data_IF_247768907249
#
_entry.id   IF_247768907249
#
_cell.length_a   1.000
_cell.length_b   1.000
_cell.length_c   1.000
_cell.angle_alpha   90.00
_cell.angle_beta   90.00
_cell.angle_gamma   90.00
#
_symmetry.space_group_name_H-M   'P 1'
#
loop_
_entity.id
_entity.type
_entity.pdbx_description
1 polymer ?
#
# COMPACT_ATOMS: atom_id res chain seq x y z
N UNK A 1 15.15 5.09 -1.28
CA UNK A 1 15.50 4.11 -0.55
C UNK A 1 15.68 4.17 0.83
N UNK A 2 16.29 5.09 1.59
CA UNK A 2 16.80 5.37 2.90
C UNK A 2 14.96 5.30 3.63
N UNK A 3 13.96 6.27 3.13
CA UNK A 3 12.72 6.12 3.39
C UNK A 3 12.06 4.76 3.90
N UNK A 4 12.23 3.95 3.00
CA UNK A 4 11.59 2.54 2.81
C UNK A 4 11.76 1.97 4.03
N UNK A 5 13.72 2.06 3.77
CA UNK A 5 14.31 1.09 5.19
C UNK A 5 14.11 1.81 6.47
N UNK A 6 13.86 2.65 6.70
CA UNK A 6 13.54 3.52 8.05
C UNK A 6 12.19 3.10 8.48
N UNK A 7 10.80 3.22 7.62
CA UNK A 7 9.54 2.58 7.85
C UNK A 7 9.76 1.14 8.46
N UNK A 8 10.45 0.38 7.77
CA UNK A 8 9.97 -0.92 7.84
C UNK A 8 11.10 -1.52 9.13
N UNK A 9 11.94 -0.54 9.47
CA UNK A 9 12.82 -0.87 10.55
C UNK A 9 11.86 -0.44 11.72
N UNK A 10 10.85 0.65 11.69
CA UNK A 10 10.03 0.76 12.79
C UNK A 10 9.10 -0.43 12.78
N UNK A 11 8.77 -0.77 11.36
CA UNK A 11 7.57 -2.10 11.75
C UNK A 11 8.12 -3.29 12.16
N UNK A 12 9.32 -3.98 11.87
CA UNK A 12 10.20 -4.67 12.89
C UNK A 12 10.55 -4.68 14.15
N UNK A 13 10.75 -3.45 14.87
CA UNK A 13 10.54 -2.97 16.31
C UNK A 13 9.30 -3.43 16.98
N UNK A 14 8.11 -2.86 16.13
CA UNK A 14 7.10 -2.59 16.07
C UNK A 14 6.88 -4.55 16.76
N UNK A 15 6.77 -4.71 16.05
CA UNK A 15 6.55 -6.66 15.42
C UNK A 15 6.82 -7.21 16.78
N UNK A 16 8.16 -6.96 17.07
CA UNK A 16 9.25 -7.50 18.27
C UNK A 16 8.65 -7.26 19.48
N UNK A 17 8.16 -5.56 19.89
CA UNK A 17 7.49 -5.23 21.01
C UNK A 17 5.91 -6.28 20.88
N UNK A 18 5.27 -6.21 19.95
CA UNK A 18 3.85 -7.24 19.63
C UNK A 18 4.51 -9.21 20.02
N UNK A 19 5.35 -9.04 19.49
CA UNK A 19 6.52 -10.59 19.15
C UNK A 19 6.07 -10.95 21.19
N UNK A 20 6.79 -10.18 22.20
CA UNK A 20 7.32 -10.13 23.68
C UNK A 20 5.96 -10.29 24.33
N UNK A 21 5.05 -9.67 23.76
CA UNK A 21 3.88 -10.09 24.35
C UNK A 21 2.89 -10.89 24.07
N UNK A 22 3.45 -12.58 23.23
CA UNK A 22 2.50 -13.60 22.44
C UNK A 22 1.41 -12.46 21.93
N UNK A 23 1.50 -11.65 20.97
CA UNK A 23 0.44 -10.99 19.82
C UNK A 23 0.77 -10.46 18.60
N UNK A 24 2.11 -11.57 18.42
CA UNK A 24 2.73 -11.30 17.12
C UNK A 24 3.41 -12.16 16.37
N UNK A 25 3.55 -12.96 15.43
CA UNK A 25 4.69 -13.82 14.90
C UNK A 25 6.10 -12.82 14.92
N UNK A 26 7.11 -14.04 14.21
CA UNK A 26 8.28 -13.40 14.02
C UNK A 26 8.34 -13.48 12.52
N UNK A 27 7.08 -13.82 11.41
CA UNK A 27 7.11 -13.66 10.16
C UNK A 27 6.55 -13.05 9.35
N UNK A 28 6.54 -11.96 8.44
CA UNK A 28 5.58 -11.06 8.12
C UNK A 28 5.79 -11.29 6.52
N UNK A 29 4.67 -11.67 5.75
CA UNK A 29 3.97 -11.68 4.40
C UNK A 29 4.23 -10.70 3.75
N UNK A 30 5.35 -9.90 3.39
CA UNK A 30 5.60 -8.76 2.92
C UNK A 30 7.06 -8.71 2.78
N UNK A 31 7.95 -8.26 1.74
CA UNK A 31 6.94 -7.43 0.62
C UNK A 31 6.44 -7.92 -0.77
N UNK A 32 5.43 -7.37 -1.38
CA UNK A 32 5.06 -8.01 -2.52
C UNK A 32 5.88 -7.24 -3.64
N UNK A 33 6.43 -8.60 -3.91
CA UNK A 33 7.48 -8.10 -5.17
C UNK A 33 7.22 -7.92 -6.88
N UNK A 34 5.62 -8.39 -6.92
CA UNK A 34 5.11 -8.07 -8.58
C UNK A 34 4.79 -6.96 -8.36
N UNK A 35 5.45 -7.05 -10.25
CA UNK A 35 5.12 -5.77 -10.78
C UNK A 35 3.83 -5.51 -11.00
N UNK A 36 3.47 -4.14 -10.87
CA UNK A 36 1.76 -3.54 -11.29
C UNK A 36 1.82 -3.35 -12.91
N UNK A 37 2.01 -4.61 -13.86
CA UNK A 37 2.29 -4.33 -14.51
C UNK A 37 0.50 -4.24 -16.19
N UNK A 38 -0.15 -4.94 -15.26
CA UNK A 38 -1.28 -4.32 -15.82
C UNK A 38 -2.38 -3.18 -14.51
N UNK A 39 -2.77 -2.10 -14.80
CA UNK A 39 -3.42 -0.86 -14.37
C UNK A 39 -4.68 -1.38 -13.61
N UNK A 40 -5.26 -2.04 -13.91
CA UNK A 40 -6.80 -3.39 -13.72
C UNK A 40 -6.59 -3.94 -12.03
N UNK A 41 -5.35 -4.34 -12.11
CA UNK A 41 -4.96 -5.41 -11.22
C UNK A 41 -5.43 -4.83 -9.45
N UNK A 42 -6.87 -5.32 -8.81
CA UNK A 42 -6.73 -5.02 -7.42
C UNK A 42 -5.97 -4.77 -6.40
N UNK A 43 -4.83 -5.76 -6.17
CA UNK A 43 -3.80 -5.63 -5.42
C UNK A 43 -2.29 -4.48 -5.92
N UNK A 44 -2.38 -4.05 -7.26
CA UNK A 44 -1.26 -3.15 -7.79
C UNK A 44 -1.29 -1.99 -6.33
N UNK A 45 -2.07 -1.87 -5.55
CA UNK A 45 -1.85 -0.57 -4.51
C UNK A 45 -0.55 -1.23 -3.38
N UNK A 46 -0.56 -2.61 -3.18
CA UNK A 46 0.55 -3.49 -2.63
C UNK A 46 1.59 -3.62 -2.95
N UNK A 47 2.01 -2.62 -3.83
CA UNK A 47 3.29 -2.29 -5.19
C UNK A 47 3.75 -1.70 -5.09
N UNK A 48 5.27 -1.19 -5.24
CA UNK A 48 6.08 -0.07 -5.56
C UNK A 48 5.79 0.44 -7.18
N UNK A 49 4.87 0.05 -7.83
CA UNK A 49 4.71 0.03 -9.13
C UNK A 49 4.48 -0.76 -10.02
N UNK A 50 5.15 -0.24 -11.23
CA UNK A 50 5.18 -0.93 -12.69
C UNK A 50 6.70 -1.36 -13.50
N UNK A 51 7.88 -0.35 -12.24
CA UNK A 51 9.19 -0.46 -13.07
C UNK A 51 10.15 -1.54 -12.33
N UNK A 52 10.39 -2.29 -12.67
CA UNK A 52 10.97 -4.07 -12.49
C UNK A 52 12.25 -3.33 -11.71
N UNK A 53 12.82 -2.34 -12.09
CA UNK A 53 14.14 -1.62 -11.32
C UNK A 53 13.69 -0.90 -9.88
N UNK A 54 12.76 -0.45 -9.50
CA UNK A 54 11.97 0.91 -8.77
C UNK A 54 11.69 -0.53 -7.49
N UNK A 55 10.88 -1.61 -7.83
CA UNK A 55 10.56 -2.47 -7.68
C UNK A 55 12.04 -3.29 -6.73
N UNK A 56 12.73 -3.57 -7.36
CA UNK A 56 14.07 -4.25 -6.77
C UNK A 56 14.62 -3.94 -6.00
N UNK A 57 14.57 -2.06 -5.72
CA UNK A 57 15.34 -1.51 -4.78
C UNK A 57 14.60 -1.27 -3.32
N UNK A 58 13.31 -1.07 -4.27
CA UNK A 58 12.22 -0.93 -3.03
C UNK A 58 12.26 -2.24 -2.15
N UNK A 59 12.30 -3.36 -2.74
CA UNK A 59 12.10 -4.62 -2.42
C UNK A 59 13.71 -4.74 -1.09
N UNK A 60 14.59 -4.47 -1.58
CA UNK A 60 15.69 -5.16 -1.06
C UNK A 60 16.03 -4.31 0.22
N UNK A 61 15.54 -2.59 0.11
CA UNK A 61 15.60 -1.72 1.32
C UNK A 61 14.51 -2.23 2.33
N UNK A 62 13.19 -2.82 2.14
CA UNK A 62 12.50 -3.02 2.87
C UNK A 62 12.70 -4.69 3.02
N UNK A 63 13.17 -5.17 2.92
CA UNK A 63 13.77 -6.73 3.51
C UNK A 63 15.05 -6.69 4.25
N UNK A 64 15.86 -5.55 3.73
CA UNK A 64 16.69 -4.92 5.08
C UNK A 64 16.20 -4.35 5.92
N UNK A 65 15.21 -3.24 6.10
CA UNK A 65 14.99 -3.03 7.30
C UNK A 65 14.30 -3.70 8.06
N UNK A 66 13.53 -5.01 7.59
CA UNK A 66 12.78 -5.98 8.33
C UNK A 66 13.62 -7.15 9.69
N UNK A 67 14.66 -7.31 8.17
CA UNK A 67 15.39 -8.80 8.83
C UNK A 67 16.67 -8.20 9.69
N UNK A 68 17.25 -6.82 9.28
CA UNK A 68 18.48 -6.50 10.15
C UNK A 68 18.34 -5.20 10.95
N UNK A 69 19.00 -5.34 12.35
CA UNK A 69 18.86 -4.66 13.05
C UNK A 69 20.25 -4.13 14.00
N UNK A 70 19.78 -3.48 15.23
CA UNK A 70 21.17 -3.17 15.81
C UNK A 70 22.41 -4.36 16.29
N UNK A 71 21.47 -5.93 16.53
CA UNK A 71 22.13 -7.19 16.81
C UNK A 71 22.09 -7.56 15.80
N UNK A 72 23.75 -7.56 14.90
CA UNK A 72 23.47 -8.43 13.60
C UNK A 72 23.85 -10.19 14.10
N UNK A 73 23.63 -10.20 15.52
CA UNK A 73 23.82 -12.29 15.42
C UNK A 73 22.43 -12.50 15.39
N UNK A 74 21.37 -11.67 15.46
CA UNK A 74 19.93 -12.49 15.01
C UNK A 74 19.75 -11.60 13.94
N UNK A 75 18.88 -12.65 13.70
CA UNK A 75 17.38 -11.63 12.73
C UNK A 75 16.42 -11.07 13.39
N UNK A 76 16.21 -9.97 12.97
CA UNK A 76 14.71 -8.94 13.92
C UNK A 76 13.87 -9.22 13.34
N UNK A 77 13.48 -9.27 12.32
CA UNK A 77 11.94 -10.03 12.05
C UNK A 77 12.42 -11.16 10.88
N UNK A 78 11.48 -11.70 10.00
CA UNK A 78 11.75 -12.64 8.80
C UNK A 78 10.76 -11.62 7.91
N UNK A 79 11.21 -11.39 6.66
CA UNK A 79 10.70 -10.91 5.59
C UNK A 79 10.02 -12.28 4.59
N UNK A 80 9.03 -12.30 3.98
CA UNK A 80 8.42 -13.10 3.37
C UNK A 80 8.26 -12.49 1.58
N UNK A 81 8.96 -12.70 0.71
CA UNK A 81 8.66 -12.43 -0.88
C UNK A 81 7.18 -12.64 -1.11
N UNK A 82 6.48 -11.86 -1.52
CA UNK A 82 5.32 -12.32 -2.38
C UNK A 82 4.51 -11.49 -3.23
N UNK A 83 4.02 -12.31 -4.11
CA UNK A 83 3.46 -13.58 -4.33
C UNK A 83 4.62 -14.31 -5.35
N UNK A 84 5.24 -15.18 -5.12
CA UNK A 84 6.44 -15.80 -6.23
C UNK A 84 6.38 -16.53 -6.62
N UNK A 85 5.98 -15.95 -8.07
CA UNK A 85 6.06 -15.11 -8.74
C UNK A 85 5.12 -14.86 -10.04
N UNK A 86 5.48 -13.99 -11.22
CA UNK A 86 4.35 -12.89 -11.65
C UNK A 86 2.45 -13.66 -11.54
N UNK A 87 2.41 -13.23 -10.65
CA UNK A 87 0.99 -12.93 -10.06
C UNK A 87 0.52 -11.60 -9.87
N UNK A 88 -0.49 -10.57 -10.73
CA UNK A 88 -0.40 -9.96 -11.06
C UNK A 88 -2.04 -9.52 -11.37
N UNK A 89 -3.00 -10.92 -11.58
CA UNK A 89 -4.72 -10.77 -11.55
C UNK A 89 -5.47 -11.36 -10.28
N UNK A 90 -6.21 -10.78 -9.87
CA UNK A 90 -7.00 -11.79 -9.41
C UNK A 90 -8.12 -11.90 -9.56
N UNK A 91 -9.10 -11.40 -10.37
CA UNK A 91 -10.21 -11.75 -11.33
C UNK A 91 -10.35 -11.32 -12.58
N UNK A 92 -10.34 -11.29 -13.90
CA UNK A 92 -10.20 -10.52 -15.18
C UNK A 92 -10.96 -11.54 -16.06
N UNK A 93 -12.35 -11.07 -16.30
CA UNK A 93 -12.88 -11.60 -17.52
C UNK A 93 -13.19 -13.04 -17.17
N UNK A 94 -13.25 -13.83 -16.50
CA UNK A 94 -13.52 -14.85 -16.22
C UNK A 94 -12.04 -16.04 -16.14
N UNK A 95 -10.73 -15.05 -15.81
CA UNK A 95 -10.08 -16.21 -14.83
C UNK A 95 -9.72 -15.71 -13.82
N UNK A 96 -9.85 -16.52 -12.69
CA UNK A 96 -9.38 -15.93 -11.02
C UNK A 96 -7.99 -16.31 -11.03
N UNK A 97 -7.20 -15.74 -10.23
CA UNK A 97 -6.35 -15.86 -9.99
C UNK A 97 -5.21 -17.44 -9.16
N UNK A 98 -6.74 -18.29 -8.84
CA UNK A 98 -5.89 -19.62 -9.25
C UNK A 98 -6.32 -20.10 -10.36
N UNK A 99 -6.71 -20.34 -11.18
CA UNK A 99 -6.44 -20.76 -12.78
C UNK A 99 -6.10 -19.74 -13.90
N UNK A 100 -5.20 -18.70 -13.46
CA UNK A 100 -4.11 -17.71 -13.91
C UNK A 100 -2.94 -18.90 -14.43
N UNK A 101 -2.63 -18.39 -16.12
CA UNK A 101 -0.91 -18.67 -16.52
C UNK A 101 -0.39 -17.98 -16.84
N UNK A 102 0.67 -17.78 -16.13
CA UNK A 102 1.19 -16.27 -16.34
C UNK A 102 2.61 -16.78 -17.85
N UNK A 103 2.31 -16.77 -19.06
CA UNK A 103 3.63 -16.73 -19.79
C UNK A 103 4.31 -15.89 -19.65
N UNK A 104 5.50 -16.24 -19.16
CA UNK A 104 6.97 -15.14 -18.60
C UNK A 104 7.97 -16.06 -19.48
N UNK A 105 9.18 -15.31 -19.54
CA UNK A 105 10.33 -15.27 -19.62
C UNK A 105 11.22 -15.36 -18.72
N UNK A 106 12.25 -16.21 -18.66
CA UNK A 106 13.64 -15.79 -17.63
C UNK A 106 14.07 -14.71 -17.15
N UNK A 107 13.72 -13.58 -18.15
CA UNK A 107 14.33 -11.93 -18.24
C UNK A 107 13.13 -11.19 -17.24
N UNK A 108 12.24 -11.57 -16.98
CA UNK A 108 11.07 -10.80 -16.56
C UNK A 108 10.93 -11.14 -14.63
N UNK A 109 11.45 -12.15 -14.13
CA UNK A 109 12.26 -12.56 -12.85
C UNK A 109 12.68 -11.40 -11.70
N UNK A 110 11.96 -10.87 -10.64
CA UNK A 110 12.63 -10.24 -9.66
C UNK A 110 13.37 -10.81 -9.38
N UNK A 111 14.65 -11.24 -9.16
CA UNK A 111 15.89 -12.33 -8.95
C UNK A 111 16.35 -11.36 -7.48
N UNK A 112 16.14 -9.82 -7.33
CA UNK A 112 16.88 -9.11 -6.10
C UNK A 112 16.48 -9.59 -4.68
N UNK A 113 15.57 -9.94 -4.39
CA UNK A 113 14.77 -10.43 -2.84
C UNK A 113 15.79 -11.54 -2.67
N UNK A 114 16.08 -12.76 -3.55
CA UNK A 114 16.40 -13.43 -2.83
C UNK A 114 18.44 -13.60 -2.81
N UNK A 115 18.63 -12.90 -4.03
CA UNK A 115 20.14 -13.68 -4.37
C UNK A 115 20.63 -11.70 -3.58
N UNK A 116 20.37 -10.64 -3.32
CA UNK A 116 20.93 -9.27 -3.16
C UNK A 116 20.50 -9.25 -1.81
N UNK A 117 18.74 -9.48 -1.13
CA UNK A 117 18.50 -9.03 -0.04
C UNK A 117 18.42 -9.85 1.36
N UNK A 118 18.86 -11.14 0.24
CA UNK A 118 19.15 -12.51 0.99
C UNK A 118 17.59 -12.53 2.25
N UNK A 119 16.74 -12.83 1.90
CA UNK A 119 15.46 -12.68 2.53
C UNK A 119 15.32 -14.29 3.02
N UNK A 120 14.89 -14.05 4.19
CA UNK A 120 14.62 -15.48 4.71
C UNK A 120 13.71 -16.44 4.76
N UNK A 121 12.44 -15.85 3.82
CA UNK A 121 11.42 -16.92 3.26
C UNK A 121 10.49 -16.53 2.05
N UNK A 122 10.10 -17.63 0.91
CA UNK A 122 9.10 -16.02 -0.13
C UNK A 122 7.59 -17.15 -0.03
N UNK A 123 7.02 -16.71 -0.49
CA UNK A 123 5.70 -17.51 -0.60
C UNK A 123 5.35 -17.61 -2.09
N UNK A 124 5.01 -18.55 -2.61
CA UNK A 124 4.50 -18.86 -3.80
C UNK A 124 3.62 -18.33 -3.77
N UNK A 125 3.43 -18.32 -5.40
CA UNK A 125 1.70 -17.37 -5.80
C UNK A 125 0.92 -18.70 -6.12
N UNK A 126 -0.86 -18.32 -6.39
CA UNK A 126 -1.57 -19.13 -6.51
C UNK A 126 -1.63 -19.19 -8.16
N UNK A 127 -0.74 -18.73 -8.58
CA UNK A 127 -1.06 -19.11 -10.28
C UNK A 127 -0.32 -20.60 -11.04
N UNK A 128 -0.05 -20.45 -12.01
CA UNK A 128 0.35 -21.53 -12.70
C UNK A 128 1.59 -20.30 -13.82
N UNK A 129 3.21 -20.79 -13.87
CA UNK A 129 3.89 -20.00 -14.56
C UNK A 129 4.19 -21.23 -15.80
N UNK A 130 3.88 -20.51 -16.80
CA UNK A 130 4.32 -22.01 -18.51
C UNK A 130 3.58 -22.76 -17.65
N UNK A 131 2.37 -23.43 -17.51
CA UNK A 131 2.06 -24.46 -17.32
C UNK A 131 1.98 -25.22 -16.02
N UNK A 132 3.04 -24.60 -15.38
CA UNK A 132 3.21 -25.20 -13.92
C UNK A 132 3.01 -24.39 -12.57
N UNK A 133 2.52 -25.01 -11.56
CA UNK A 133 1.61 -24.36 -10.44
C UNK A 133 2.67 -23.78 -9.78
N UNK A 134 2.90 -22.69 -9.44
CA UNK A 134 4.37 -21.84 -8.69
C UNK A 134 4.73 -22.76 -6.93
N UNK A 135 3.80 -22.80 -6.13
CA UNK A 135 3.82 -24.16 -5.26
C UNK A 135 4.60 -25.39 -5.75
N UNK A 136 4.39 -25.61 -6.96
CA UNK A 136 5.02 -26.67 -7.74
C UNK A 136 5.90 -26.81 -8.55
N UNK A 137 6.32 -25.41 -8.59
CA UNK A 137 7.55 -25.42 -9.79
C UNK A 137 8.90 -25.34 -9.09
N UNK A 138 9.35 -26.43 -10.08
CA UNK A 138 10.93 -27.04 -9.34
C UNK A 138 12.16 -25.92 -9.45
N UNK A 139 11.94 -24.78 -10.43
CA UNK A 139 12.86 -23.69 -10.17
C UNK A 139 12.70 -22.88 -8.93
N UNK A 140 11.45 -22.75 -8.46
CA UNK A 140 10.95 -21.98 -7.01
C UNK A 140 11.28 -22.18 -6.45
N UNK A 141 11.10 -23.90 -6.04
CA UNK A 141 11.74 -24.96 -5.15
C UNK A 141 13.00 -24.84 -4.84
N UNK A 142 13.79 -24.92 -5.81
CA UNK A 142 15.26 -24.95 -5.98
C UNK A 142 15.87 -23.80 -5.75
N UNK A 143 15.55 -22.38 -6.31
CA UNK A 143 15.81 -21.44 -5.91
C UNK A 143 15.62 -21.26 -3.98
N UNK A 144 14.78 -21.54 -3.85
CA UNK A 144 14.80 -21.72 -2.49
C UNK A 144 15.21 -22.61 -1.32
N UNK A 145 15.89 -24.11 -2.16
CA UNK A 145 16.62 -25.08 -1.37
C UNK A 145 17.67 -25.17 -1.96
N UNK A 146 18.43 -23.97 -2.36
CA UNK A 146 19.82 -23.77 -2.51
C UNK A 146 20.29 -25.36 -3.35
N UNK A 147 19.55 -26.07 -4.61
CA UNK A 147 20.30 -27.19 -4.62
C UNK A 147 19.42 -28.32 -4.17
N UNK A 148 18.94 -29.33 -5.48
CA UNK A 148 18.70 -31.00 -5.80
C UNK A 148 17.19 -30.99 -4.72
N UNK A 149 15.91 -30.90 -5.58
CA UNK A 149 15.16 -31.32 -4.77
C UNK A 149 14.30 -31.89 -5.77
N UNK A 150 13.78 -33.17 -6.11
CA UNK A 150 12.63 -33.82 -6.80
C UNK A 150 13.14 -34.54 -8.52
N UNK A 151 14.14 -35.29 -7.90
CA UNK A 151 14.61 -35.82 -9.20
C UNK A 151 13.75 -37.70 -8.95
N UNK A 152 13.07 -37.97 -8.33
CA UNK A 152 11.92 -38.83 -8.17
C UNK A 152 10.78 -38.10 -7.92
N UNK A 153 9.73 -38.64 -8.33
CA UNK A 153 8.44 -38.11 -8.23
C UNK A 153 7.86 -38.13 -7.16
N UNK A 154 8.68 -38.70 -6.00
CA UNK A 154 7.93 -39.16 -4.50
C UNK A 154 8.74 -38.20 -3.19
N UNK A 155 8.02 -37.96 -2.24
CA UNK A 155 8.07 -37.08 -1.31
C UNK A 155 8.98 -38.23 -0.17
N UNK A 156 9.66 -38.11 0.45
CA UNK A 156 10.66 -39.45 1.30
C UNK A 156 10.47 -38.07 2.69
N UNK A 157 10.65 -39.49 3.76
CA UNK A 157 10.56 -38.25 5.37
C UNK A 157 11.88 -37.17 5.35
N UNK A 158 12.79 -37.57 4.04
CA UNK A 158 14.29 -36.49 4.46
C UNK A 158 14.04 -35.52 3.87
N UNK A 159 12.75 -35.06 3.28
CA UNK A 159 12.40 -34.12 2.28
C UNK A 159 11.41 -33.18 3.58
N UNK A 160 10.81 -34.14 4.38
CA UNK A 160 9.91 -33.33 5.16
C UNK A 160 11.35 -32.68 6.39
N UNK A 161 12.25 -33.97 6.80
CA UNK A 161 13.01 -33.23 7.44
C UNK A 161 13.99 -32.27 6.96
N UNK A 162 13.87 -31.54 6.48
CA UNK A 162 15.16 -30.44 5.63
C UNK A 162 13.89 -29.36 5.42
N UNK A 163 12.72 -29.69 4.83
CA UNK A 163 11.99 -28.43 4.97
C UNK A 163 11.60 -27.79 6.88
N UNK A 164 11.86 -28.90 7.64
CA UNK A 164 11.73 -28.43 9.11
C UNK A 164 13.20 -27.74 9.37
N UNK A 165 13.85 -28.69 8.73
CA UNK A 165 15.05 -28.10 9.27
C UNK A 165 15.71 -26.40 8.80
N UNK A 166 14.94 -26.29 7.55
CA UNK A 166 15.15 -24.98 6.85
C UNK A 166 14.60 -23.43 7.83
N UNK A 167 13.21 -24.17 8.97
CA UNK A 167 12.32 -23.99 9.33
C UNK A 167 12.99 -23.50 10.87
N UNK A 168 13.42 -24.76 11.64
CA UNK A 168 14.24 -24.35 12.71
C UNK A 168 15.77 -23.09 12.39
N UNK A 169 16.47 -23.67 11.75
CA UNK A 169 17.37 -22.56 11.36
C UNK A 169 16.85 -21.25 11.38
N UNK A 170 15.49 -20.74 11.07
CA UNK A 170 15.35 -19.73 10.90
C UNK A 170 14.81 -18.99 12.24
N UNK A 171 14.34 -19.90 12.96
CA UNK A 171 13.90 -19.82 14.46
C UNK A 171 15.04 -19.64 15.47
N UNK A 172 16.16 -20.15 15.13
CA UNK A 172 17.57 -20.09 15.61
C UNK A 172 17.95 -18.89 15.14
N UNK A 173 18.07 -18.47 14.18
CA UNK A 173 18.93 -17.09 13.77
C UNK A 173 18.01 -15.77 14.36
N UNK A 174 16.36 -16.11 14.82
CA UNK A 174 15.30 -15.16 15.25
C UNK A 174 15.68 -15.10 17.21
N UNK A 175 16.81 -15.84 17.45
CA UNK A 175 16.87 -15.83 18.86
C UNK A 175 15.44 -16.60 19.54
N UNK A 176 14.94 -17.18 18.65
CA UNK A 176 13.25 -18.18 19.70
C UNK A 176 13.77 -19.28 20.73
N UNK A 177 14.81 -19.82 20.89
CA UNK A 177 15.30 -20.63 21.91
C UNK A 177 16.32 -20.23 22.65
N UNK A 178 16.70 -19.39 22.48
CA UNK A 178 17.48 -18.55 23.91
C UNK A 178 16.38 -17.51 24.35
N UNK A 179 17.25 -17.89 25.33
CA UNK A 179 17.34 -17.17 27.22
C UNK A 179 16.74 -15.35 26.54
N UNK A 180 15.59 -15.41 27.08
CA UNK A 180 14.79 -13.66 26.44
C UNK A 180 16.30 -12.63 27.32
N UNK A 181 16.61 -12.95 28.23
CA UNK A 181 17.21 -11.95 29.14
C UNK A 181 18.42 -11.52 28.18
N UNK A 182 19.28 -12.13 27.71
CA UNK A 182 20.18 -12.80 26.70
C UNK A 182 19.72 -12.05 25.16
N UNK A 183 18.77 -12.08 24.50
CA UNK A 183 18.41 -11.68 22.86
C UNK A 183 18.02 -9.96 23.41
N UNK A 184 18.54 -9.17 22.61
CA UNK A 184 18.27 -8.06 22.51
C UNK A 184 16.93 -7.76 22.36
N UNK A 185 16.62 -8.46 21.16
CA UNK A 185 15.00 -8.17 20.49
C UNK A 185 14.07 -8.46 21.37
N UNK A 186 14.53 -8.86 22.58
CA UNK A 186 13.47 -9.78 23.30
C UNK A 186 13.02 -8.56 24.39
N UNK A 187 13.87 -7.46 24.75
CA UNK A 187 13.32 -6.36 25.81
C UNK A 187 13.04 -5.42 25.22
N UNK A 188 12.19 -5.42 23.41
CA UNK A 188 11.64 -4.27 23.03
C UNK A 188 10.24 -4.69 23.84
N UNK A 189 9.59 -3.75 24.19
CA UNK A 189 8.25 -3.46 25.02
C UNK A 189 7.44 -2.50 24.20
N UNK A 190 6.26 -2.52 24.90
CA UNK A 190 5.05 -1.46 24.84
C UNK A 190 5.57 0.12 24.25
N UNK A 191 6.30 0.50 25.05
CA UNK A 191 7.29 1.87 25.17
C UNK A 191 7.83 2.05 23.49
N UNK A 192 8.25 0.90 22.81
CA UNK A 192 8.67 0.94 21.47
C UNK A 192 8.02 0.73 20.37
N UNK A 193 6.49 1.12 20.52
CA UNK A 193 5.24 1.17 19.46
C UNK A 193 4.92 2.57 19.28
N UNK A 194 4.35 3.08 18.58
CA UNK A 194 4.17 4.10 18.00
C UNK A 194 4.23 5.09 18.90
N UNK A 195 5.79 5.49 19.02
CA UNK A 195 6.42 6.64 19.28
C UNK A 195 6.34 8.24 18.40
N UNK A 196 6.46 9.16 18.79
CA UNK A 196 6.60 10.08 18.47
C UNK A 196 7.13 10.59 17.02
N UNK A 197 8.65 9.70 17.02
CA UNK A 197 9.25 9.49 15.88
C UNK A 197 8.75 8.79 14.24
N UNK A 198 8.38 7.45 15.02
CA UNK A 198 7.38 6.46 14.26
C UNK A 198 6.09 7.41 13.54
N UNK A 199 5.60 8.30 14.45
CA UNK A 199 4.01 9.28 13.80
C UNK A 199 4.81 10.25 13.01
N UNK A 200 5.98 10.65 13.31
CA UNK A 200 6.77 11.75 12.46
C UNK A 200 7.05 11.29 11.53
N UNK A 201 7.41 9.70 11.50
CA UNK A 201 8.43 9.28 9.79
C UNK A 201 6.97 8.42 9.23
N UNK A 202 5.58 8.42 9.62
CA UNK A 202 4.33 8.08 9.15
C UNK A 202 4.36 9.47 8.18
N UNK A 203 4.13 10.52 9.13
CA UNK A 203 3.65 12.03 8.28
C UNK A 203 4.79 11.99 7.16
N UNK A 204 6.12 12.13 7.36
CA UNK A 204 7.03 12.35 6.64
C UNK A 204 6.70 11.78 4.75
N UNK A 205 6.32 9.88 5.17
CA UNK A 205 6.35 9.13 4.15
C UNK A 205 5.04 9.90 3.63
N UNK A 206 3.96 10.03 4.16
CA UNK A 206 3.23 10.68 3.37
C UNK A 206 3.04 11.63 2.54
N UNK A 207 3.84 12.98 3.10
CA UNK A 207 3.99 14.12 3.02
C UNK A 207 5.38 14.03 1.35
N UNK A 208 6.24 13.11 1.18
CA UNK A 208 7.19 12.76 0.23
C UNK A 208 6.58 11.98 -0.66
N UNK A 209 5.09 10.99 -0.64
CA UNK A 209 4.30 9.81 -1.80
C UNK A 209 3.04 11.05 -2.21
N UNK A 210 3.08 12.35 -2.20
CA UNK A 210 2.02 13.15 -2.92
C UNK A 210 2.93 13.63 -4.06
N UNK A 211 1.47 13.54 -4.75
CA UNK A 211 2.44 14.12 -6.86
C UNK A 211 1.10 14.98 -6.82
N UNK A 212 2.18 16.19 -7.21
CA UNK A 212 1.19 17.28 -8.09
C UNK A 212 1.40 17.02 -9.11
N UNK A 213 0.83 16.67 -10.13
CA UNK A 213 -0.16 16.29 -11.22
C UNK A 213 -0.09 17.73 -12.45
N UNK A 214 -0.95 18.23 -11.82
CA UNK A 214 -1.60 19.89 -12.67
C UNK A 214 -1.69 21.19 -11.39
N UNK A 215 -0.71 21.88 -11.72
CA UNK A 215 -0.70 23.41 -11.06
C UNK A 215 -1.14 24.68 -12.70
N UNK A 216 -2.44 24.76 -12.20
CA UNK A 216 -2.66 26.18 -13.60
C UNK A 216 -2.92 27.22 -12.37
N UNK A 217 -2.14 28.32 -13.51
CA UNK A 217 -2.18 29.71 -12.49
C UNK A 217 -1.56 29.78 -11.59
N UNK A 218 -0.76 28.42 -11.21
CA UNK A 218 -0.10 29.15 -9.76
C UNK A 218 -0.91 29.30 -8.52
N UNK A 219 -1.89 27.96 -8.62
CA UNK A 219 -3.41 28.12 -7.46
C UNK A 219 -3.03 27.48 -6.44
N UNK A 220 -1.43 26.22 -6.62
CA UNK A 220 -0.72 26.11 -5.31
C UNK A 220 0.41 26.63 -5.26
N UNK A 221 0.88 26.62 -3.70
CA UNK A 221 -0.19 26.25 -2.67
C UNK A 221 -0.67 27.40 -1.74
N UNK A 222 -2.04 27.09 -1.59
CA UNK A 222 -2.93 27.92 -0.93
C UNK A 222 -1.94 28.23 0.72
N UNK A 223 -1.82 29.55 0.75
CA UNK A 223 -1.54 30.18 2.23
C UNK A 223 -2.79 31.12 2.68
N UNK A 224 -2.61 30.15 3.86
CA UNK A 224 -3.33 30.53 4.88
C UNK A 224 -3.92 31.89 5.30
N UNK A 225 -2.92 32.79 5.15
CA UNK A 225 -3.22 34.30 5.39
C UNK A 225 -3.65 34.81 4.21
N UNK A 226 -3.88 34.13 3.34
CA UNK A 226 -4.57 34.61 2.30
C UNK A 226 -6.47 33.93 1.83
N UNK A 227 -6.33 33.30 2.60
CA UNK A 227 -7.93 32.67 2.98
C UNK A 227 -8.65 33.63 3.56
N UNK A 228 -8.09 34.30 4.69
CA UNK A 228 -8.84 35.07 5.74
C UNK A 228 -10.04 35.69 4.75
N UNK A 229 -11.45 35.93 5.34
CA UNK A 229 -12.32 36.07 5.15
C UNK A 229 -12.90 34.87 3.96
N UNK A 230 -12.96 34.25 3.70
CA UNK A 230 -13.06 33.10 2.84
C UNK A 230 -13.59 31.99 3.30
N UNK A 231 -14.60 31.36 2.45
CA UNK A 231 -15.28 29.64 2.33
C UNK A 231 -14.70 28.94 1.54
N UNK A 232 -14.08 27.82 2.28
CA UNK A 232 -13.44 26.44 1.69
C UNK A 232 -14.77 25.77 1.60
N UNK A 233 -14.75 24.93 0.43
CA UNK A 233 -15.59 23.95 0.05
C UNK A 233 -14.62 22.88 0.19
N UNK A 234 -15.36 21.87 1.23
CA UNK A 234 -14.74 19.97 1.03
C UNK A 234 -15.75 19.15 0.54
N UNK A 235 -15.68 18.68 -0.85
CA UNK A 235 -16.54 18.07 -1.55
C UNK A 235 -16.11 16.40 -1.44
N UNK A 236 -17.04 15.74 -1.30
CA UNK A 236 -16.68 14.06 -1.92
C UNK A 236 -16.39 13.00 -0.27
N UNK A 237 -16.22 11.84 -0.30
CA UNK A 237 -16.68 11.32 0.98
C UNK A 237 -15.05 10.80 1.04
N UNK A 238 -14.13 10.97 0.44
CA UNK A 238 -13.18 10.64 0.65
C UNK A 238 -12.44 11.95 1.38
N UNK A 239 -12.62 13.29 1.48
CA UNK A 239 -12.52 14.27 2.22
C UNK A 239 -12.47 13.68 3.64
N UNK A 240 -13.53 12.83 4.02
CA UNK A 240 -13.65 12.70 5.48
C UNK A 240 -13.49 10.98 5.76
N UNK A 241 -12.11 10.56 4.86
CA UNK A 241 -12.05 8.98 4.86
C UNK A 241 -11.64 8.70 6.32
N UNK A 242 -11.63 7.39 6.77
CA UNK A 242 -10.81 6.86 8.18
C UNK A 242 -10.34 5.91 7.64
N UNK A 243 -11.12 4.45 7.74
CA UNK A 243 -10.19 3.32 7.34
C UNK A 243 -9.86 3.48 6.35
N UNK A 244 -10.47 4.12 4.99
CA UNK A 244 -10.14 3.56 4.15
C UNK A 244 -9.15 4.18 3.37
N UNK A 245 -8.24 5.41 4.22
CA UNK A 245 -7.43 6.09 3.32
C UNK A 245 -5.88 4.88 3.74
N UNK A 246 -6.38 3.85 5.00
CA UNK A 246 -4.82 2.73 4.58
C UNK A 246 -4.97 1.73 3.77
N UNK A 247 -5.71 2.53 2.74
CA UNK A 247 -5.68 1.09 1.91
C UNK A 247 -5.91 -0.46 2.16
N UNK A 248 -4.68 -1.37 2.07
CA UNK A 248 -5.38 -3.04 2.35
C UNK A 248 -4.01 -3.25 3.38
N UNK A 249 -4.29 -3.95 4.30
CA UNK A 249 -3.27 -4.90 4.94
C UNK A 249 -3.16 -3.85 6.20
N UNK A 250 -4.02 -3.40 6.87
CA UNK A 250 -3.57 -2.92 7.61
C UNK A 250 -3.99 -3.35 9.06
N UNK A 251 -3.37 -2.83 10.26
CA UNK A 251 -3.78 -2.94 11.54
C UNK A 251 -4.33 -1.71 12.34
N UNK A 252 -4.93 -1.52 13.40
CA UNK A 252 -5.48 -0.56 14.38
C UNK A 252 -4.62 0.52 14.24
N UNK A 253 -5.26 1.48 13.62
CA UNK A 253 -3.84 2.71 14.21
C UNK A 253 -4.45 3.35 15.19
N UNK A 254 -3.49 4.15 15.66
CA UNK A 254 -3.52 5.05 16.92
C UNK A 254 -4.43 6.15 16.61
N UNK A 255 -4.36 6.45 15.84
CA UNK A 255 -5.18 7.65 15.16
C UNK A 255 -5.30 8.17 13.83
N UNK A 256 -6.54 8.71 13.19
CA UNK A 256 -6.70 8.61 11.69
C UNK A 256 -6.72 10.43 11.53
N UNK A 257 -6.19 11.13 10.70
CA UNK A 257 -6.33 12.00 10.60
C UNK A 257 -6.85 12.62 9.24
N UNK A 258 -8.71 12.35 8.85
CA UNK A 258 -9.21 12.91 7.65
C UNK A 258 -8.54 14.24 6.77
N UNK A 259 -8.48 14.61 5.93
CA UNK A 259 -8.38 16.30 5.26
C UNK A 259 -9.23 17.06 5.93
N UNK A 260 -10.62 16.55 6.41
CA UNK A 260 -11.60 17.76 6.87
C UNK A 260 -10.75 17.77 8.05
N UNK A 261 -10.79 17.24 8.98
CA UNK A 261 -9.89 17.04 10.37
C UNK A 261 -8.65 18.14 10.35
N UNK A 262 -7.50 17.64 9.48
CA UNK A 262 -6.32 18.73 9.19
C UNK A 262 -7.23 20.07 8.66
N UNK A 263 -7.56 20.08 7.68
CA UNK A 263 -7.71 21.46 6.98
C UNK A 263 -8.67 22.41 8.28
N UNK A 264 -9.68 21.66 9.04
CA UNK A 264 -10.24 22.76 10.28
C UNK A 264 -9.38 22.34 11.39
N UNK A 265 -8.62 22.18 11.64
CA UNK A 265 -7.08 22.30 12.14
C UNK A 265 -6.43 23.35 12.38
N UNK A 266 -6.10 23.27 10.78
CA UNK A 266 -5.15 24.15 10.66
C UNK A 266 -5.77 25.62 10.45
N UNK A 267 -6.98 25.74 10.65
CA UNK A 267 -7.93 27.02 10.13
C UNK A 267 -8.06 27.59 11.26
N UNK A 268 -8.10 26.86 12.27
CA UNK A 268 -8.73 26.72 13.68
C UNK A 268 -8.33 28.73 14.73
N UNK A 269 -9.10 29.05 14.93
CA UNK A 269 -9.39 30.38 15.51
C UNK A 269 -9.18 31.44 14.53
N UNK A 270 -8.80 31.32 13.13
CA UNK A 270 -8.91 32.18 11.93
C UNK A 270 -10.21 32.24 11.81
N UNK A 271 -10.41 33.80 10.93
CA UNK A 271 -11.65 34.05 10.09
C UNK A 271 -12.02 33.27 8.95
N UNK A 272 -12.25 31.41 8.58
CA UNK A 272 -12.10 30.95 7.33
C UNK A 272 -12.68 30.33 8.27
N UNK A 273 -14.05 30.13 6.96
CA UNK A 273 -15.20 28.74 7.03
C UNK A 273 -14.58 27.81 6.80
N UNK A 274 -15.05 26.33 6.68
CA UNK A 274 -14.67 25.51 6.61
C UNK A 274 -15.76 24.13 6.17
N UNK A 275 -16.69 24.06 5.07
CA UNK A 275 -17.90 23.30 5.67
C UNK A 275 -17.22 22.30 4.50
N UNK A 276 -18.31 20.98 4.65
CA UNK A 276 -18.10 19.61 4.41
C UNK A 276 -19.23 19.17 3.42
N UNK A 277 -19.35 18.42 2.22
CA UNK A 277 -20.44 17.65 2.58
C UNK A 277 -20.11 16.56 1.56
N UNK A 278 -20.84 15.05 1.40
CA UNK A 278 -19.84 13.93 1.02
C UNK A 278 -20.67 14.13 -0.71
N UNK A 279 -21.34 14.86 -1.05
CA UNK A 279 -21.66 14.60 -2.55
C UNK A 279 -22.14 13.31 -3.39
N UNK A 280 -21.63 12.54 -3.57
CA UNK A 280 -21.38 11.11 -3.88
C UNK A 280 -21.04 9.94 -2.91
N UNK A 281 -21.14 8.47 -3.13
CA UNK A 281 -20.17 7.29 -2.81
C UNK A 281 -19.66 6.97 -4.15
N UNK A 282 -18.23 6.45 -3.97
CA UNK A 282 -17.63 6.24 -4.66
C UNK A 282 -17.89 5.16 -5.83
N UNK A 283 -18.27 4.21 -5.51
CA UNK A 283 -19.22 3.06 -5.88
C UNK A 283 -20.87 3.04 -5.67
N UNK A 284 -21.56 4.41 -6.23
CA UNK A 284 -22.86 4.53 -6.70
C UNK A 284 -23.04 5.44 -7.27
N UNK A 285 -24.69 5.02 -8.47
CA UNK A 285 -25.08 5.76 -9.12
C UNK A 285 -25.88 6.78 -8.44
N UNK A 286 -26.44 6.85 -6.83
CA UNK A 286 -27.24 8.21 -6.26
C UNK A 286 -26.41 9.07 -6.10
N UNK A 287 -26.95 10.10 -7.10
CA UNK A 287 -26.82 11.75 -7.27
C UNK A 287 -27.18 12.60 -6.28
N UNK A 288 -28.36 12.18 -5.13
CA UNK A 288 -29.05 12.54 -4.52
C UNK A 288 -28.40 13.33 -3.57
N UNK A 289 -26.77 13.69 -3.13
CA UNK A 289 -26.33 14.65 -2.75
C UNK A 289 -25.65 15.73 -3.31
N UNK A 290 -25.93 16.03 -4.66
CA UNK A 290 -25.03 16.52 -5.77
C UNK A 290 -25.58 18.11 -5.92
N UNK A 291 -27.08 17.92 -5.03
CA UNK A 291 -27.82 19.58 -4.54
C UNK A 291 -26.91 20.09 -3.30
N UNK A 292 -26.66 19.55 -2.23
CA UNK A 292 -25.97 19.82 -1.39
C UNK A 292 -24.44 20.53 -1.74
N UNK A 293 -23.82 19.36 -2.61
CA UNK A 293 -22.43 19.69 -3.11
C UNK A 293 -22.29 20.66 -4.00
N UNK A 294 -23.51 21.48 -4.51
CA UNK A 294 -23.33 22.33 -5.99
C UNK A 294 -24.01 23.89 -4.66
N UNK A 295 -24.82 23.50 -4.30
CA UNK A 295 -25.38 24.51 -2.66
C UNK A 295 -23.66 24.99 -2.53
N UNK A 296 -23.07 24.44 -1.75
CA UNK A 296 -21.68 24.64 -1.34
C UNK A 296 -20.62 25.26 -1.88
N UNK A 297 -20.50 24.55 -3.08
CA UNK A 297 -19.60 24.80 -3.89
C UNK A 297 -20.11 26.34 -4.40
N UNK A 298 -21.26 26.56 -4.72
CA UNK A 298 -21.49 28.04 -5.18
C UNK A 298 -21.44 29.37 -4.00
N UNK A 299 -21.57 28.80 -3.25
CA UNK A 299 -20.77 29.73 -2.21
C UNK A 299 -20.32 30.13 -1.41
N UNK A 300 -18.26 28.76 -2.01
CA UNK A 300 -17.51 28.80 -1.65
C UNK A 300 -16.51 29.54 -2.53
N UNK A 301 -15.27 30.72 -1.72
CA UNK A 301 -14.26 30.90 -2.70
C UNK A 301 -13.83 29.68 -3.14
N UNK A 302 -13.03 28.65 -2.08
CA UNK A 302 -12.11 27.43 -3.01
C UNK A 302 -12.79 26.53 -2.61
N UNK A 303 -13.36 25.52 -3.84
CA UNK A 303 -13.50 24.21 -3.80
C UNK A 303 -12.38 23.32 -3.89
N UNK A 304 -12.43 22.08 -2.96
CA UNK A 304 -11.55 21.65 -2.98
C UNK A 304 -12.26 20.04 -3.01
N UNK A 305 -12.20 19.25 -3.97
CA UNK A 305 -13.03 18.28 -4.43
C UNK A 305 -11.97 16.85 -4.29
N UNK A 306 -12.56 15.73 -3.61
CA UNK A 306 -12.07 15.11 -2.82
C UNK A 306 -12.37 13.84 -4.01
N UNK A 307 -11.55 12.57 -4.66
CA UNK A 307 -12.19 11.58 -5.33
C UNK A 307 -10.85 10.53 -5.70
N UNK A 308 -11.51 9.39 -6.64
CA UNK A 308 -10.44 8.10 -6.64
C UNK A 308 -11.19 6.73 -6.04
N UNK A 309 -10.25 5.78 -5.54
CA UNK A 309 -11.10 5.08 -5.75
C UNK A 309 -10.80 4.57 -4.46
N UNK A 310 -11.53 3.07 -3.59
CA UNK A 310 -11.05 2.17 -2.88
C UNK A 310 -11.55 0.83 -2.79
N UNK A 311 -11.33 -0.20 -1.40
CA UNK A 311 -11.49 -1.32 -1.67
C UNK A 311 -12.49 -2.13 -1.90
N UNK A 312 -13.74 -0.79 -2.33
CA UNK A 312 -15.09 -1.97 -3.33
C UNK A 312 -15.02 -1.90 -4.48
N UNK A 313 -13.80 -1.32 -5.24
CA UNK A 313 -13.32 -0.65 -6.32
C UNK A 313 -11.90 -1.73 -6.74
N UNK A 314 -11.36 -1.79 -5.81
CA UNK A 314 -9.31 -2.31 -6.51
C UNK A 314 -9.47 -2.94 -5.22
N UNK A 315 -8.98 -4.05 -5.07
CA UNK A 315 -8.59 -5.13 -3.48
C UNK A 315 -8.26 -6.65 -4.00
N UNK A 316 -7.93 -7.09 -3.12
CA UNK A 316 -8.01 -8.84 -3.56
C UNK A 316 -9.37 -9.53 -3.68
N UNK A 317 -9.19 -10.16 -4.80
CA UNK A 317 -10.25 -10.68 -5.08
C UNK A 317 -11.26 -9.89 -6.19
N UNK A 318 -10.59 -8.44 -6.30
CA UNK A 318 -11.76 -7.66 -7.01
C UNK A 318 -10.67 -6.62 -7.84
N UNK A 319 -10.25 -6.72 -9.40
CA UNK A 319 -10.25 -6.52 -10.14
C UNK A 319 -10.87 -5.49 -10.52
N UNK A 320 -10.47 -4.36 -11.56
CA UNK A 320 -11.10 -2.94 -12.21
C UNK A 320 -11.40 -3.66 -13.49
N UNK A 321 -12.79 -3.20 -13.84
CA UNK A 321 -12.93 -3.30 -14.92
C UNK A 321 -12.69 -1.93 -15.94
N UNK A 322 -12.47 -1.14 -15.51
CA UNK A 322 -12.00 0.49 -15.87
C UNK A 322 -11.07 0.73 -15.08
N UNK A 323 -10.07 1.68 -16.15
CA UNK A 323 -9.11 2.06 -15.53
C UNK A 323 -9.58 3.83 -15.39
N UNK A 324 -10.85 4.37 -15.66
CA UNK A 324 -10.94 5.57 -15.87
C UNK A 324 -11.56 6.01 -14.32
N UNK A 325 -11.61 7.37 -13.74
CA UNK A 325 -12.32 7.19 -12.12
C UNK A 325 -13.84 7.53 -13.01
N UNK A 326 -14.54 7.30 -11.15
CA UNK A 326 -16.11 6.89 -11.25
C UNK A 326 -16.68 7.64 -11.87
N UNK A 327 -17.81 6.96 -12.89
CA UNK A 327 -18.81 7.92 -13.85
C UNK A 327 -19.28 8.92 -12.97
N UNK A 328 -19.60 8.72 -11.82
CA UNK A 328 -20.09 9.33 -10.43
C UNK A 328 -19.60 10.76 -10.36
N UNK A 329 -18.40 10.52 -9.94
CA UNK A 329 -17.34 11.71 -9.49
C UNK A 329 -16.99 12.66 -11.26
N UNK A 330 -17.38 11.78 -12.26
CA UNK A 330 -17.13 12.86 -13.55
C UNK A 330 -18.92 13.89 -13.86
N UNK A 331 -19.47 12.96 -13.42
CA UNK A 331 -20.77 13.78 -13.37
C UNK A 331 -21.09 14.50 -12.60
N UNK A 332 -20.53 14.39 -11.21
CA UNK A 332 -20.83 15.55 -10.10
C UNK A 332 -19.43 16.90 -10.46
N UNK A 333 -18.28 16.78 -11.07
CA UNK A 333 -17.51 17.39 -11.87
C UNK A 333 -17.83 18.57 -12.66
N UNK A 334 -18.58 18.33 -13.80
CA UNK A 334 -19.34 18.23 -14.83
C UNK A 334 -20.81 19.54 -14.40
N UNK A 335 -20.75 18.96 -12.84
CA UNK A 335 -21.89 20.31 -12.04
C UNK A 335 -21.39 21.20 -11.48
N UNK A 336 -20.37 20.86 -11.01
CA UNK A 336 -19.47 21.90 -10.76
C UNK A 336 -18.76 22.63 -11.22
N UNK A 337 -18.55 22.63 -12.51
CA UNK A 337 -17.72 23.08 -13.21
C UNK A 337 -18.92 24.90 -13.91
N UNK A 338 -20.21 24.17 -13.89
CA UNK A 338 -21.41 24.90 -14.31
C UNK A 338 -21.43 26.10 -13.00
N UNK A 339 -21.47 25.90 -12.13
CA UNK A 339 -21.58 26.60 -11.23
C UNK A 339 -20.73 27.69 -10.24
N UNK A 340 -19.19 26.88 -10.14
CA UNK A 340 -18.09 27.32 -9.25
C UNK A 340 -17.32 28.43 -10.51
N UNK A 341 -16.98 29.70 -9.64
CA UNK A 341 -16.46 30.74 -10.55
C UNK A 341 -15.26 30.90 -10.25
N UNK A 342 -14.23 29.83 -9.25
CA UNK A 342 -13.24 30.07 -8.77
C UNK A 342 -12.58 28.83 -10.00
N UNK A 343 -11.18 27.99 -9.44
CA UNK A 343 -10.68 26.72 -9.93
C UNK A 343 -10.93 25.95 -8.60
N UNK A 344 -11.51 24.20 -9.39
CA UNK A 344 -11.69 22.90 -8.61
C UNK A 344 -10.21 22.96 -8.15
N UNK A 345 -9.95 22.57 -7.12
CA UNK A 345 -8.56 21.64 -6.57
C UNK A 345 -9.04 20.08 -6.55
N UNK A 346 -8.14 19.56 -7.29
CA UNK A 346 -8.94 17.77 -7.07
C UNK A 346 -8.15 17.01 -6.61
N UNK A 347 -8.15 16.51 -5.63
CA UNK A 347 -7.70 15.43 -5.28
C UNK A 347 -8.26 14.09 -4.97
N UNK A 348 -7.05 13.16 -5.48
CA UNK A 348 -7.30 12.10 -6.10
C UNK A 348 -6.21 10.75 -4.92
N UNK A 349 -7.54 10.04 -4.36
CA UNK A 349 -7.01 9.22 -3.61
C UNK A 349 -7.22 8.22 -4.27
N UNK A 350 -6.31 6.99 -4.60
CA UNK A 350 -6.21 5.98 -4.92
C UNK A 350 -4.78 4.81 -5.39
N UNK A 351 -5.03 3.41 -5.10
CA UNK A 351 -3.67 2.72 -5.33
C UNK A 351 -3.63 2.82 -6.49
N UNK A 352 -4.24 3.00 -7.58
CA UNK A 352 -3.82 2.30 -9.07
C UNK A 352 -4.17 3.95 -9.75
N UNK A 353 -3.19 3.77 -11.08
CA UNK A 353 -3.81 4.95 -12.25
C UNK A 353 -4.98 4.82 -12.74
N UNK A 354 -5.06 5.68 -12.84
CA UNK A 354 -6.68 6.20 -13.18
C UNK A 354 -6.39 7.56 -14.64
N UNK A 355 -7.56 7.37 -15.44
CA UNK A 355 -7.58 8.34 -16.94
C UNK A 355 -7.96 9.84 -16.38
N UNK A 356 -7.42 10.55 -16.14
CA UNK A 356 -7.30 11.94 -15.92
C UNK A 356 -7.80 12.91 -16.81
N UNK A 357 -7.55 12.11 -18.08
CA UNK A 357 -7.47 13.03 -19.54
C UNK A 357 -8.29 14.27 -19.71
N UNK A 358 -9.73 13.43 -19.01
CA UNK A 358 -11.07 15.10 -18.97
C UNK A 358 -10.30 16.24 -18.07
N UNK A 359 -9.74 15.97 -16.43
CA UNK A 359 -9.51 16.67 -15.70
C UNK A 359 -8.38 17.66 -16.17
N UNK A 360 -7.17 16.79 -16.82
CA UNK A 360 -6.14 17.16 -17.09
C UNK A 360 -6.35 18.28 -18.60
N UNK A 361 -7.43 18.18 -19.16
CA UNK A 361 -8.04 19.24 -20.80
C UNK A 361 -8.47 20.28 -19.73
N UNK A 362 -9.49 19.89 -18.79
CA UNK A 362 -10.16 21.18 -18.31
C UNK A 362 -9.92 22.27 -17.60
N UNK A 363 -10.15 23.59 -18.01
CA UNK A 363 -9.45 24.65 -17.52
C UNK A 363 -9.30 24.59 -15.99
#
# INVERSE_FOLDING_TARGET
MRLVYNITSVISTETRAFNNKNRAGLNLFTPTVNIFRDPQWGRGQETPGEAPFLTSEYVYALVQGLQRGEDEHYLKITADCKAYNAYDLENWIGTDRFHFDAKISDQDLVKKCIHDAHVASIMCSYNTINDIPSSANQFEIEMLARKELLDNKTIVEKDIDRALEHTFNVLIRLGWFDSPEQQFYRQLTKADVDTPESQKLSLESAQDSIILLKNVNRSLPLHIDQLINKKIALIEPTANATESMQGSYFGKAPFLIDPVTAIKAMTAGKLIDVEFVNGCKIKDPDESGFSAAIELARSADIVILFGGLDQSIEGESVDRTSITVPDILLSLIHQLEKVVRSSIHVVIISGSGLDLTYIRVSP
#
